data_IF_315388778218
#
_entry.id   IF_315388778218
#
_cell.length_a   1.000
_cell.length_b   1.000
_cell.length_c   1.000
_cell.angle_alpha   90.00
_cell.angle_beta   90.00
_cell.angle_gamma   90.00
#
_symmetry.space_group_name_H-M   'P 1'
#
loop_
_entity.id
_entity.type
_entity.pdbx_description
1 polymer ?
#
# COMPACT_ATOMS: atom_id res chain seq x y z
N UNK A 1 4.86 -5.74 23.77
CA UNK A 1 5.83 -7.10 22.83
C UNK A 1 6.44 -6.21 21.44
N UNK A 2 7.63 -6.84 21.60
CA UNK A 2 8.35 -6.36 20.54
C UNK A 2 8.08 -6.94 19.05
N UNK A 3 7.61 -7.93 19.09
CA UNK A 3 7.10 -8.11 17.83
C UNK A 3 5.73 -7.70 17.60
N UNK A 4 4.94 -6.63 18.23
CA UNK A 4 4.34 -5.82 17.76
C UNK A 4 5.04 -4.63 16.36
N UNK A 5 5.83 -3.66 17.32
CA UNK A 5 6.52 -3.01 16.63
C UNK A 5 7.21 -3.20 15.76
N UNK A 6 7.47 -4.41 15.66
CA UNK A 6 8.78 -5.27 14.27
C UNK A 6 7.31 -5.47 13.34
N UNK A 7 6.27 -5.88 13.89
CA UNK A 7 5.39 -5.53 12.81
C UNK A 7 4.79 -4.71 12.02
N UNK A 8 4.61 -3.53 13.26
CA UNK A 8 4.41 -2.58 12.61
C UNK A 8 5.10 -1.64 11.15
N UNK A 9 6.49 -2.15 11.66
CA UNK A 9 7.29 -1.60 10.70
C UNK A 9 7.19 -2.36 9.75
N UNK A 10 6.58 -3.36 9.71
CA UNK A 10 6.80 -4.41 8.36
C UNK A 10 5.91 -4.34 7.69
N UNK A 11 4.76 -3.84 7.70
CA UNK A 11 3.60 -3.21 7.02
C UNK A 11 3.52 -1.92 6.96
N UNK A 12 4.01 -0.86 7.28
CA UNK A 12 4.45 0.19 6.94
C UNK A 12 5.34 0.07 5.13
N UNK A 13 5.29 1.16 4.37
CA UNK A 13 6.00 1.42 3.38
C UNK A 13 7.14 2.03 3.84
N UNK A 14 8.33 1.70 3.16
CA UNK A 14 9.64 2.54 3.82
C UNK A 14 9.76 3.86 3.13
N UNK A 15 9.56 5.19 4.29
CA UNK A 15 9.65 6.57 4.25
C UNK A 15 10.49 6.74 2.97
N UNK A 16 11.90 6.42 3.26
CA UNK A 16 12.58 6.74 2.49
C UNK A 16 12.55 6.87 0.53
N UNK A 17 11.64 5.31 0.45
CA UNK A 17 11.69 5.08 -0.78
C UNK A 17 10.07 5.82 -1.38
N UNK A 18 9.31 6.36 -0.63
CA UNK A 18 8.07 6.99 -0.45
C UNK A 18 8.22 8.81 -1.29
N UNK A 19 9.70 9.12 -0.21
CA UNK A 19 10.21 10.24 -0.35
C UNK A 19 10.72 10.54 -1.78
N UNK A 20 11.51 9.13 -2.26
CA UNK A 20 12.17 9.82 -3.65
C UNK A 20 11.27 9.74 -4.57
N UNK A 21 10.63 8.76 -4.52
CA UNK A 21 9.47 8.65 -5.52
C UNK A 21 8.37 10.33 -5.56
N UNK A 22 8.16 10.78 -4.30
CA UNK A 22 7.26 12.37 -4.84
C UNK A 22 8.24 13.12 -5.36
N UNK A 23 9.88 12.87 -5.23
CA UNK A 23 10.76 14.03 -5.59
C UNK A 23 10.46 13.50 -7.18
N UNK A 24 11.04 12.18 -7.64
CA UNK A 24 10.58 11.66 -8.62
C UNK A 24 9.19 12.67 -9.69
N UNK A 25 8.16 12.81 -9.14
CA UNK A 25 7.34 12.87 -9.65
C UNK A 25 6.69 14.45 -9.77
N UNK A 26 7.19 14.85 -8.82
CA UNK A 26 6.87 16.05 -8.25
C UNK A 26 8.52 17.22 -8.34
N UNK A 27 9.39 16.87 -9.00
CA UNK A 27 10.91 17.53 -9.04
C UNK A 27 10.74 18.94 -8.54
N UNK A 28 9.74 19.84 -8.62
CA UNK A 28 10.01 21.35 -8.83
C UNK A 28 9.46 21.75 -7.65
N UNK A 29 8.54 21.01 -6.93
CA UNK A 29 7.84 21.27 -5.56
C UNK A 29 8.64 20.81 -4.91
N UNK A 30 7.50 21.88 -3.65
CA UNK A 30 8.19 21.36 -1.80
C UNK A 30 7.10 21.02 -1.43
N UNK A 31 7.22 20.07 -1.32
CA UNK A 31 6.16 18.69 -0.42
C UNK A 31 6.68 18.98 1.22
N UNK A 32 5.16 19.26 1.45
CA UNK A 32 5.21 19.72 3.31
C UNK A 32 5.41 18.70 3.76
N UNK A 33 6.10 18.32 5.30
CA UNK A 33 6.22 17.16 5.38
C UNK A 33 4.46 16.89 5.91
N UNK A 34 3.89 17.57 6.35
CA UNK A 34 2.57 16.68 6.60
C UNK A 34 1.64 16.12 5.72
N UNK A 35 1.82 16.73 4.44
CA UNK A 35 1.31 15.93 3.22
C UNK A 35 2.11 14.88 2.88
N UNK A 36 3.61 14.61 3.32
CA UNK A 36 4.30 13.60 2.77
C UNK A 36 3.58 11.99 3.70
N UNK A 37 3.60 12.71 4.96
CA UNK A 37 2.47 11.65 5.64
C UNK A 37 1.24 11.87 5.65
N UNK A 38 0.53 12.27 4.92
CA UNK A 38 -0.51 11.77 4.19
C UNK A 38 -0.41 11.01 3.32
N UNK A 39 0.42 11.42 2.28
CA UNK A 39 0.25 10.47 1.16
C UNK A 39 0.86 9.28 1.88
N UNK A 40 1.61 8.74 2.82
CA UNK A 40 2.45 7.68 2.67
C UNK A 40 1.33 6.86 3.40
N UNK A 41 0.76 7.73 4.32
CA UNK A 41 -1.34 6.82 4.63
C UNK A 41 -1.67 6.51 3.94
N UNK A 42 -1.81 7.12 2.80
CA UNK A 42 -2.95 6.77 1.65
C UNK A 42 -2.77 5.43 0.91
N UNK A 43 -0.62 5.60 0.61
CA UNK A 43 -0.28 4.54 0.02
C UNK A 43 -0.59 3.03 0.70
N UNK A 44 -0.68 3.62 2.16
CA UNK A 44 -0.20 2.22 3.41
C UNK A 44 -1.95 1.77 3.50
N UNK A 45 -3.14 2.57 3.04
CA UNK A 45 -4.16 2.25 3.54
C UNK A 45 -4.69 1.64 1.78
N UNK A 46 -4.07 1.66 0.62
CA UNK A 46 -4.54 1.24 -0.83
C UNK A 46 -4.00 0.08 -0.72
N UNK A 47 -2.95 -0.38 -0.15
CA UNK A 47 -2.34 -1.81 -0.41
C UNK A 47 -3.03 -2.21 0.27
N UNK A 48 -3.62 -1.98 1.47
CA UNK A 48 -3.99 -2.69 2.42
C UNK A 48 -5.84 -3.34 1.94
N UNK A 49 -5.97 -2.15 1.27
CA UNK A 49 -7.56 -2.25 0.58
C UNK A 49 -7.75 -3.34 -0.37
N UNK A 50 -6.40 -2.95 -1.51
CA UNK A 50 -6.65 -4.06 -2.53
C UNK A 50 -6.15 -5.17 -2.53
N UNK A 51 -5.54 -5.01 -1.11
CA UNK A 51 -4.50 -6.44 -0.90
C UNK A 51 -6.27 -7.39 -0.42
N UNK A 52 -6.27 -6.71 0.24
CA UNK A 52 -7.66 -7.19 1.34
C UNK A 52 -9.17 -7.56 0.16
N UNK A 53 -9.24 -7.22 -0.62
CA UNK A 53 -10.07 -7.44 -1.32
C UNK A 53 -10.02 -8.00 -2.82
N UNK A 54 -8.56 -8.29 -2.73
CA UNK A 54 -8.11 -9.13 -4.12
C UNK A 54 -8.01 -10.52 -3.12
N UNK A 55 -7.82 -10.91 -1.55
CA UNK A 55 -7.56 -12.36 -0.87
C UNK A 55 -9.28 -12.95 -1.08
N UNK A 56 -10.05 -11.86 -0.63
CA UNK A 56 -10.93 -12.06 -0.53
C UNK A 56 -11.91 -12.73 -1.89
N UNK A 57 -11.86 -11.98 -3.14
CA UNK A 57 -11.56 -12.51 -4.33
C UNK A 57 -11.13 -13.92 -4.33
N UNK A 58 -9.83 -13.93 -4.19
CA UNK A 58 -9.14 -15.05 -4.44
C UNK A 58 -9.89 -16.35 -3.40
N UNK A 59 -10.13 -16.38 -2.47
CA UNK A 59 -10.28 -17.36 -1.29
C UNK A 59 -11.95 -17.60 -2.11
N UNK A 60 -12.74 -17.15 -2.66
CA UNK A 60 -13.89 -16.99 -2.97
C UNK A 60 -14.06 -18.06 -4.30
N UNK A 61 -12.85 -18.34 -5.19
CA UNK A 61 -12.26 -19.05 -6.30
C UNK A 61 -11.71 -20.32 -5.77
N UNK A 62 -11.32 -20.72 -4.56
CA UNK A 62 -10.79 -21.47 -3.49
C UNK A 62 -9.23 -21.72 -3.75
N UNK A 63 -9.02 -20.53 -4.31
CA UNK A 63 -7.30 -20.27 -5.00
C UNK A 63 -6.41 -20.37 -3.46
N UNK A 64 -5.37 -20.74 -3.59
CA UNK A 64 -3.92 -20.52 -2.60
C UNK A 64 -2.58 -19.14 -3.32
N UNK A 65 -2.94 -19.21 -4.53
CA UNK A 65 -2.25 -18.23 -5.58
C UNK A 65 -2.99 -16.98 -5.69
N UNK A 66 -2.49 -15.81 -4.95
CA UNK A 66 -3.18 -14.33 -5.87
C UNK A 66 -2.65 -14.08 -7.30
N UNK A 67 -3.27 -14.08 -7.70
CA UNK A 67 -2.91 -13.70 -8.98
C UNK A 67 -3.06 -12.03 -9.54
N UNK A 68 -2.61 -11.75 -10.72
CA UNK A 68 -3.03 -10.57 -11.11
C UNK A 68 -4.07 -10.34 -11.18
N UNK A 69 -4.49 -11.32 -11.84
CA UNK A 69 -6.34 -11.23 -12.30
C UNK A 69 -6.99 -10.60 -11.08
N UNK A 70 -6.91 -11.47 -9.64
CA UNK A 70 -7.28 -11.20 -8.57
C UNK A 70 -7.26 -9.60 -8.25
N UNK A 71 -6.28 -9.09 -8.22
CA UNK A 71 -5.71 -7.74 -8.36
C UNK A 71 -6.42 -6.58 -9.27
N UNK A 72 -6.76 -6.81 -10.47
CA UNK A 72 -7.33 -5.98 -11.37
C UNK A 72 -8.57 -6.17 -11.12
N UNK A 73 -8.98 -7.58 -10.72
CA UNK A 73 -10.57 -7.25 -10.25
C UNK A 73 -11.04 -6.87 -8.91
N UNK A 74 -9.94 -6.33 -8.01
CA UNK A 74 -10.63 -6.15 -6.70
C UNK A 74 -10.13 -4.28 -7.13
N UNK A 75 -9.40 -4.04 -8.20
CA UNK A 75 -8.94 -2.61 -8.13
C UNK A 75 -10.24 -1.99 -8.87
N UNK A 76 -11.63 -2.74 -9.74
CA UNK A 76 -12.84 -2.45 -10.22
C UNK A 76 -13.65 -2.47 -8.91
N UNK A 77 -13.56 -2.96 -8.02
CA UNK A 77 -14.60 -3.00 -6.50
C UNK A 77 -14.05 -1.61 -5.51
N UNK A 78 -13.45 -0.75 -6.00
CA UNK A 78 -12.61 0.23 -5.19
C UNK A 78 -13.20 1.36 -5.52
#
# INVERSE_FOLDING_TARGET
MASTDKDDEELTIPRAAINKLIKEIVPDIRVANDSRELILQCCSEFIHRITSEANAICESQQKKTMSAEHVLAALDKL
#
